data_IF_943137320785
#
_entry.id   IF_943137320785
#
_cell.length_a   1.000
_cell.length_b   1.000
_cell.length_c   1.000
_cell.angle_alpha   90.00
_cell.angle_beta   90.00
_cell.angle_gamma   90.00
#
_symmetry.space_group_name_H-M   'P 1'
#
loop_
_entity.id
_entity.type
_entity.pdbx_description
1 polymer ?
#
# COMPACT_ATOMS: atom_id res chain seq x y z
N UNK A 1 55.34 -10.69 32.47
CA UNK A 1 55.16 -10.32 30.59
C UNK A 1 54.08 -10.89 30.59
N UNK A 2 52.52 -10.63 30.01
CA UNK A 2 52.19 -11.58 29.40
C UNK A 2 50.66 -10.84 29.18
N UNK A 3 50.84 -10.82 27.79
CA UNK A 3 49.89 -10.22 26.91
C UNK A 3 48.73 -11.09 26.67
N UNK A 4 47.72 -11.10 26.93
CA UNK A 4 46.40 -11.91 26.48
C UNK A 4 46.09 -10.90 25.84
N UNK A 5 46.21 -11.53 24.50
CA UNK A 5 45.11 -11.22 23.06
C UNK A 5 43.76 -11.68 23.60
N UNK A 6 42.98 -11.14 23.33
CA UNK A 6 41.47 -11.18 23.51
C UNK A 6 40.71 -11.32 22.00
N UNK A 7 41.21 -12.57 21.55
CA UNK A 7 40.52 -12.04 20.30
C UNK A 7 39.01 -11.94 20.25
N UNK A 8 38.53 -10.55 19.56
CA UNK A 8 37.33 -10.57 19.46
C UNK A 8 36.72 -11.04 18.08
N UNK A 9 35.60 -12.29 18.12
CA UNK A 9 35.36 -12.93 17.21
C UNK A 9 34.05 -12.55 16.84
N UNK A 10 34.09 -11.62 16.49
CA UNK A 10 32.70 -10.55 15.75
C UNK A 10 31.43 -11.56 14.85
N UNK A 11 30.78 -12.49 15.79
CA UNK A 11 29.57 -13.33 15.01
C UNK A 11 28.91 -12.56 14.29
N UNK A 12 28.95 -12.09 13.00
CA UNK A 12 27.74 -11.04 12.04
C UNK A 12 26.81 -12.65 12.19
N UNK A 13 25.65 -11.16 13.26
CA UNK A 13 24.17 -12.29 13.13
C UNK A 13 23.60 -11.68 12.10
N UNK A 14 23.66 -12.51 11.11
CA UNK A 14 22.63 -12.50 9.68
C UNK A 14 21.15 -12.02 10.55
N UNK A 15 20.89 -10.37 10.76
CA UNK A 15 19.28 -10.90 10.98
C UNK A 15 18.47 -10.36 9.67
N UNK A 16 17.77 -12.12 9.32
CA UNK A 16 16.44 -11.85 8.77
C UNK A 16 15.60 -11.01 9.46
N UNK A 17 15.47 -9.41 8.40
CA UNK A 17 14.15 -8.73 8.56
C UNK A 17 12.93 -9.61 8.18
N UNK A 18 11.71 -10.05 8.82
CA UNK A 18 10.56 -10.17 8.00
C UNK A 18 9.82 -9.18 7.18
N UNK A 19 9.13 -10.10 6.23
CA UNK A 19 8.63 -8.87 4.77
C UNK A 19 7.39 -9.54 4.48
N UNK A 20 6.45 -9.13 4.11
CA UNK A 20 5.30 -8.89 3.25
C UNK A 20 5.17 -8.65 2.16
N UNK A 21 4.88 -9.62 1.39
CA UNK A 21 5.01 -9.49 -0.04
C UNK A 21 3.23 -9.76 -0.58
N UNK A 22 3.06 -8.78 -1.41
CA UNK A 22 1.53 -9.17 -2.10
C UNK A 22 1.80 -9.32 -3.48
N UNK A 23 1.02 -10.35 -3.98
CA UNK A 23 1.23 -10.55 -5.41
C UNK A 23 -0.49 -10.68 -5.90
N UNK A 24 -0.77 -10.54 -7.31
CA UNK A 24 -1.71 -10.76 -7.96
C UNK A 24 -2.10 -11.20 -8.75
N UNK A 25 -2.85 -12.26 -8.81
CA UNK A 25 -2.74 -13.01 -10.61
C UNK A 25 -4.49 -13.36 -10.90
N UNK A 26 -4.63 -13.48 -11.83
CA UNK A 26 -4.06 -12.32 -13.26
C UNK A 26 -4.33 -10.75 -12.44
N UNK A 27 -3.52 -10.09 -12.75
CA UNK A 27 -3.25 -9.03 -13.30
C UNK A 27 -4.33 -7.81 -14.18
N UNK A 28 -4.76 -8.51 -14.67
CA UNK A 28 -6.29 -8.19 -15.66
C UNK A 28 -7.35 -9.04 -15.64
N UNK A 29 -9.09 -8.62 -15.42
CA UNK A 29 -9.98 -9.29 -15.42
C UNK A 29 -10.59 -8.64 -15.78
N UNK A 30 -11.77 -9.38 -16.47
CA UNK A 30 -13.11 -8.61 -17.15
C UNK A 30 -14.07 -8.88 -15.63
N UNK A 31 -14.44 -8.00 -15.48
CA UNK A 31 -15.81 -7.66 -14.91
C UNK A 31 -16.69 -8.95 -14.17
N UNK A 32 -16.70 -8.99 -13.23
CA UNK A 32 -17.12 -9.91 -12.11
C UNK A 32 -16.51 -10.81 -12.36
N UNK A 33 -15.32 -11.28 -12.93
CA UNK A 33 -14.24 -11.98 -12.74
C UNK A 33 -13.27 -11.59 -11.35
N UNK A 34 -13.24 -12.72 -10.61
CA UNK A 34 -12.12 -12.76 -9.72
C UNK A 34 -10.72 -12.74 -9.82
N UNK A 35 -9.94 -12.13 -8.90
CA UNK A 35 -8.40 -12.36 -9.59
C UNK A 35 -7.88 -13.09 -7.92
N UNK A 36 -7.07 -13.36 -8.05
CA UNK A 36 -6.19 -14.08 -6.85
C UNK A 36 -5.13 -13.58 -6.11
N UNK A 37 -5.13 -12.84 -4.79
CA UNK A 37 -4.25 -12.39 -3.75
C UNK A 37 -3.81 -12.94 -3.44
N UNK A 38 -2.54 -13.05 -3.40
CA UNK A 38 -1.59 -14.03 -2.51
C UNK A 38 -0.79 -12.90 -1.49
N UNK A 39 -0.63 -12.94 -0.64
CA UNK A 39 0.02 -12.35 0.35
C UNK A 39 1.14 -13.67 1.08
N UNK A 40 2.74 -13.09 0.90
CA UNK A 40 3.48 -14.22 1.77
C UNK A 40 4.22 -13.64 2.47
N UNK A 41 4.13 -13.95 3.68
CA UNK A 41 5.05 -13.40 5.07
C UNK A 41 6.44 -14.37 4.87
N UNK A 42 7.47 -13.59 5.08
CA UNK A 42 8.46 -14.34 5.45
C UNK A 42 9.52 -13.88 6.21
N UNK A 43 10.22 -14.85 7.24
CA UNK A 43 10.67 -14.35 8.34
C UNK A 43 10.12 -14.28 9.37
N UNK A 44 8.94 -15.19 10.09
CA UNK A 44 8.32 -15.13 10.60
C UNK A 44 6.84 -15.26 10.31
N UNK A 45 5.81 -15.99 11.44
CA UNK A 45 4.89 -16.32 10.89
C UNK A 45 4.07 -15.00 11.75
N UNK A 46 3.25 -14.23 10.72
CA UNK A 46 2.31 -13.67 10.87
C UNK A 46 1.58 -13.70 12.05
N UNK A 47 0.79 -13.16 12.80
CA UNK A 47 -0.01 -13.46 13.99
C UNK A 47 -1.83 -12.77 13.04
N UNK A 48 -1.63 -11.60 12.52
CA UNK A 48 -2.42 -11.21 11.95
C UNK A 48 -2.39 -10.51 10.97
N UNK A 49 -3.27 -10.22 9.92
CA UNK A 49 -3.41 -9.80 9.08
C UNK A 49 -4.44 -8.74 8.43
N UNK A 50 -4.23 -7.49 8.04
CA UNK A 50 -5.20 -6.39 8.22
C UNK A 50 -4.88 -5.37 6.68
N UNK A 51 -6.02 -4.77 5.94
CA UNK A 51 -6.12 -3.94 4.69
C UNK A 51 -5.84 -2.69 5.67
N UNK A 52 -4.70 -1.96 5.11
CA UNK A 52 -4.53 -0.64 5.47
C UNK A 52 -5.20 0.58 5.38
N UNK A 53 -6.18 0.35 4.42
CA UNK A 53 -7.42 1.24 3.89
C UNK A 53 -8.56 0.45 3.39
N UNK A 54 -9.45 0.84 3.05
CA UNK A 54 -10.94 0.13 2.16
C UNK A 54 -10.60 0.08 1.02
N UNK A 55 -10.94 -1.32 0.15
CA UNK A 55 -10.98 -1.27 -1.13
C UNK A 55 -12.21 -1.09 -1.51
N UNK A 56 -12.42 0.34 -2.31
CA UNK A 56 -13.11 0.85 -2.95
C UNK A 56 -13.77 0.05 -4.09
N UNK A 57 -14.79 -0.41 -4.47
CA UNK A 57 -15.10 -0.91 -5.62
C UNK A 57 -14.79 -2.21 -6.25
N UNK A 58 -14.05 -2.90 -5.41
CA UNK A 58 -13.41 -4.24 -4.87
C UNK A 58 -14.19 -5.07 -3.84
N UNK A 59 -14.73 -6.21 -4.23
CA UNK A 59 -14.55 -6.79 -2.63
C UNK A 59 -13.54 -8.02 -2.33
N UNK A 60 -12.91 -8.02 -1.62
CA UNK A 60 -11.73 -9.01 -0.98
C UNK A 60 -12.64 -10.11 0.15
N UNK A 61 -12.38 -11.24 0.00
CA UNK A 61 -12.71 -12.15 0.13
C UNK A 61 -11.66 -13.33 0.56
N UNK A 62 -11.50 -13.69 1.94
CA UNK A 62 -10.16 -14.23 2.76
C UNK A 62 -11.10 -15.45 1.89
N UNK A 63 -9.67 -16.27 1.30
CA UNK A 63 -10.08 -17.98 1.34
C UNK A 63 -9.06 -18.90 1.94
N UNK A 64 -7.71 -18.64 2.50
CA UNK A 64 -7.41 -19.70 3.07
C UNK A 64 -5.77 -18.69 3.80
N UNK A 65 -5.39 -19.41 4.62
CA UNK A 65 -3.77 -19.40 5.20
C UNK A 65 -3.41 -20.86 5.29
N UNK A 66 -2.04 -20.32 4.95
CA UNK A 66 -1.07 -21.63 5.40
C UNK A 66 0.41 -21.17 5.76
N UNK A 67 0.46 -22.13 6.48
CA UNK A 67 1.77 -21.49 7.73
C UNK A 67 2.83 -22.76 6.70
N UNK A 68 4.53 -22.46 7.31
CA UNK A 68 5.43 -23.30 6.47
C UNK A 68 6.43 -22.82 7.60
N UNK A 69 7.07 -23.99 8.53
CA UNK A 69 8.11 -23.76 8.71
C UNK A 69 9.52 -25.08 8.08
N UNK A 70 10.11 -24.15 7.83
CA UNK A 70 11.23 -24.95 7.14
C UNK A 70 12.98 -24.89 7.53
N UNK A 71 13.27 -26.17 7.97
CA UNK A 71 15.09 -26.02 8.39
C UNK A 71 15.64 -26.63 7.59
N UNK A 72 16.63 -25.43 6.79
CA UNK A 72 17.58 -25.59 5.66
C UNK A 72 19.03 -25.41 6.50
N UNK A 73 19.62 -26.52 6.78
CA UNK A 73 21.16 -26.18 7.38
C UNK A 73 21.33 -25.81 8.76
N UNK A 74 20.24 -26.33 9.21
CA UNK A 74 19.67 -25.92 10.76
C UNK A 74 19.39 -24.50 11.12
N UNK A 75 18.87 -23.47 9.81
CA UNK A 75 18.65 -22.61 9.96
C UNK A 75 17.00 -22.59 9.62
N UNK A 76 16.28 -22.11 11.04
CA UNK A 76 14.79 -22.32 10.94
C UNK A 76 14.22 -20.91 9.83
N UNK A 77 13.51 -21.13 9.18
CA UNK A 77 12.80 -20.13 7.93
C UNK A 77 11.20 -20.50 7.81
N UNK A 78 10.57 -19.68 8.95
CA UNK A 78 9.17 -19.68 8.94
C UNK A 78 8.58 -18.54 7.59
N UNK A 79 7.62 -18.82 7.19
CA UNK A 79 6.70 -18.28 6.00
C UNK A 79 5.02 -18.51 6.55
N UNK A 80 4.31 -17.59 6.22
CA UNK A 80 2.88 -17.67 6.28
C UNK A 80 2.18 -17.37 5.15
N UNK A 81 1.36 -17.83 4.15
CA UNK A 81 0.58 -17.40 3.04
C UNK A 81 -0.88 -17.25 3.00
N UNK A 82 -1.12 -15.89 3.07
CA UNK A 82 -3.02 -15.57 2.71
C UNK A 82 -3.29 -15.75 1.70
N UNK A 83 -4.86 -16.16 0.94
CA UNK A 83 -5.13 -15.89 -0.24
C UNK A 83 -6.27 -15.26 0.35
N UNK A 84 -6.51 -14.40 -1.04
CA UNK A 84 -7.90 -13.86 -0.85
C UNK A 84 -8.27 -13.45 -2.44
N UNK A 85 -9.34 -13.47 -2.16
CA UNK A 85 -10.45 -13.66 -3.85
C UNK A 85 -10.80 -11.96 -4.38
N UNK A 86 -10.15 -11.85 -4.80
CA UNK A 86 -10.30 -10.04 -5.23
C UNK A 86 -11.31 -9.59 -6.73
N UNK A 87 -12.83 -9.32 -6.02
CA UNK A 87 -13.43 -9.51 -7.04
C UNK A 87 -14.03 -8.06 -7.77
N UNK A 88 -13.55 -7.51 -8.46
CA UNK A 88 -14.06 -6.12 -9.04
C UNK A 88 -15.82 -5.78 -9.46
N UNK A 89 -16.04 -4.66 -8.87
CA UNK A 89 -17.32 -4.35 -8.71
C UNK A 89 -17.60 -3.49 -10.27
N UNK A 90 -16.97 -2.87 -10.57
CA UNK A 90 -17.03 -1.67 -11.75
C UNK A 90 -15.94 -2.14 -12.95
N UNK A 91 -16.15 -1.67 -14.15
CA UNK A 91 -14.74 -1.80 -14.74
C UNK A 91 -13.81 -0.77 -14.78
N UNK A 92 -12.41 -0.72 -14.98
CA UNK A 92 -11.54 0.10 -14.41
C UNK A 92 -10.12 -0.11 -14.04
N UNK A 93 -9.07 1.20 -13.41
CA UNK A 93 -7.84 0.30 -12.98
C UNK A 93 -8.42 0.51 -11.07
N UNK A 94 -7.96 -0.22 -10.60
CA UNK A 94 -8.39 0.24 -8.68
C UNK A 94 -7.22 -0.59 -8.40
N UNK A 95 -6.83 0.00 -7.43
CA UNK A 95 -5.50 -0.06 -6.13
C UNK A 95 -5.99 -1.16 -5.24
N UNK A 96 -5.70 -2.32 -5.22
CA UNK A 96 -6.16 -3.17 -4.02
C UNK A 96 -4.46 -2.49 -2.59
N UNK A 97 -5.44 -2.09 -2.13
CA UNK A 97 -5.01 -1.31 -0.57
C UNK A 97 -3.67 -2.36 0.10
N UNK A 98 -2.70 -1.67 0.47
CA UNK A 98 -1.58 -2.48 1.11
C UNK A 98 -2.21 -2.81 2.48
N UNK A 99 -1.36 -3.90 2.75
CA UNK A 99 -2.03 -5.12 3.91
C UNK A 99 -0.79 -4.91 5.25
N UNK A 100 -1.01 -4.50 6.36
CA UNK A 100 -0.46 -4.92 7.62
C UNK A 100 -0.63 -5.97 7.86
N UNK A 101 1.00 -6.64 8.52
CA UNK A 101 0.49 -7.87 9.81
C UNK A 101 1.74 -7.62 10.70
N UNK A 102 1.30 -8.12 11.86
CA UNK A 102 2.34 -8.20 13.11
C UNK A 102 2.83 -9.54 12.86
N UNK A 103 4.29 -9.28 12.93
CA UNK A 103 5.50 -10.62 13.19
C UNK A 103 6.12 -10.22 14.45
N UNK A 104 5.86 -11.16 15.59
CA UNK A 104 6.26 -11.10 16.45
C UNK A 104 5.81 -9.55 17.76
N UNK A 105 6.95 -8.54 17.61
CA UNK A 105 6.49 -7.17 18.57
C UNK A 105 6.64 -6.32 17.37
N UNK A 106 6.62 -6.82 15.86
CA UNK A 106 6.92 -6.01 14.63
C UNK A 106 5.77 -5.77 13.88
N UNK A 107 5.25 -4.65 13.34
CA UNK A 107 4.38 -4.24 12.11
C UNK A 107 5.55 -4.73 10.87
N UNK A 108 4.75 -4.83 10.06
CA UNK A 108 5.25 -4.98 8.28
C UNK A 108 4.39 -4.91 7.19
N UNK A 109 4.37 -4.26 6.30
CA UNK A 109 3.47 -3.69 5.47
C UNK A 109 3.71 -4.87 3.92
N UNK A 110 2.63 -4.68 3.42
CA UNK A 110 3.14 -5.12 1.94
C UNK A 110 2.67 -3.61 0.90
N UNK A 111 3.26 -3.90 0.08
CA UNK A 111 2.79 -2.79 -1.34
C UNK A 111 1.61 -2.79 -1.38
N UNK A 112 0.89 -1.39 -2.56
CA UNK A 112 -0.35 -1.63 -2.93
C UNK A 112 -0.30 -2.06 -4.40
N UNK A 113 -1.10 -2.85 -5.32
CA UNK A 113 -1.20 -3.51 -6.39
C UNK A 113 -2.27 -3.23 -6.82
N UNK A 114 -1.99 -2.43 -8.23
CA UNK A 114 -2.78 -2.57 -9.51
C UNK A 114 -3.92 -3.68 -9.92
N UNK A 115 -5.22 -3.47 -9.86
CA UNK A 115 -6.16 -4.86 -10.76
C UNK A 115 -6.60 -3.95 -11.91
N UNK A 116 -6.07 -4.22 -13.16
CA UNK A 116 -7.16 -3.68 -14.23
C UNK A 116 -8.51 -5.17 -14.67
N UNK A 117 -9.65 -3.58 -14.64
CA UNK A 117 -10.29 -4.61 -14.70
C UNK A 117 -11.39 -4.22 -16.16
N UNK A 118 -11.49 -4.71 -17.31
CA UNK A 118 -11.91 -4.19 -18.48
C UNK A 118 -13.80 -5.40 -18.02
N UNK A 119 -14.42 -4.17 -19.07
CA UNK A 119 -15.64 -4.57 -19.61
C UNK A 119 -15.63 -5.46 -20.37
N UNK A 120 -16.82 -5.78 -20.67
CA UNK A 120 -17.54 -6.67 -21.79
C UNK A 120 -17.05 -6.43 -23.50
N UNK A 121 -16.53 -5.22 -23.41
CA UNK A 121 -16.38 -4.39 -25.10
C UNK A 121 -14.14 -4.43 -24.44
N UNK A 122 -13.77 -5.09 -23.88
CA UNK A 122 -12.44 -4.81 -23.29
C UNK A 122 -12.17 -3.57 -23.13
N UNK A 123 -12.98 -2.69 -22.80
CA UNK A 123 -12.45 -1.41 -22.28
C UNK A 123 -12.38 -1.31 -20.30
N UNK A 124 -11.23 -0.53 -20.20
CA UNK A 124 -10.73 -0.40 -19.05
C UNK A 124 -11.93 0.97 -18.41
N UNK A 125 -12.66 1.45 -19.10
CA UNK A 125 -13.36 3.04 -18.29
C UNK A 125 -14.46 3.01 -17.82
N UNK A 126 -14.73 3.55 -16.37
CA UNK A 126 -15.82 3.02 -15.44
C UNK A 126 -16.81 3.80 -16.71
N UNK A 127 -17.68 2.79 -16.99
CA UNK A 127 -19.17 3.43 -17.29
C UNK A 127 -20.20 3.57 -16.52
N UNK A 128 -19.73 2.84 -15.27
CA UNK A 128 -20.72 2.71 -14.45
C UNK A 128 -20.73 3.31 -12.97
N UNK A 129 -19.76 4.57 -12.98
CA UNK A 129 -19.76 5.24 -11.46
C UNK A 129 -21.05 5.75 -11.53
N UNK A 130 -21.45 5.70 -10.72
CA UNK A 130 -23.09 6.30 -10.69
C UNK A 130 -23.12 8.01 -11.06
N UNK A 131 -23.64 8.28 -11.37
CA UNK A 131 -23.23 10.28 -11.47
C UNK A 131 -23.60 10.57 -10.32
N UNK A 132 -22.09 10.91 -10.77
CA UNK A 132 -21.92 12.17 -9.68
C UNK A 132 -21.28 11.46 -8.22
N UNK A 133 -20.24 10.94 -8.28
CA UNK A 133 -18.61 11.43 -7.18
C UNK A 133 -19.18 13.08 -7.26
N UNK A 134 -18.77 13.79 -6.64
CA UNK A 134 -18.81 15.35 -6.96
C UNK A 134 -17.15 15.58 -7.50
N UNK A 135 -17.83 16.38 -8.87
CA UNK A 135 -16.83 16.70 -9.37
C UNK A 135 -15.90 16.95 -8.87
N UNK A 136 -14.63 16.17 -8.78
CA UNK A 136 -13.15 16.20 -7.89
C UNK A 136 -11.96 16.20 -9.17
N UNK A 137 -11.48 17.13 -9.25
CA UNK A 137 -10.27 17.09 -9.93
C UNK A 137 -9.14 17.15 -9.39
N UNK A 138 -8.36 16.08 -9.78
CA UNK A 138 -6.91 16.54 -8.86
C UNK A 138 -6.08 17.09 -10.04
N UNK A 139 -5.18 18.09 -9.02
CA UNK A 139 -4.23 18.62 -9.96
C UNK A 139 -3.09 18.52 -9.59
N UNK A 140 -1.96 17.92 -10.16
CA UNK A 140 -0.94 17.02 -10.26
C UNK A 140 0.12 18.52 -10.86
N UNK A 141 0.90 19.13 -9.72
CA UNK A 141 1.97 20.19 -9.63
C UNK A 141 3.32 20.06 -9.45
N UNK A 142 4.51 19.90 -10.28
CA UNK A 142 5.78 19.52 -10.42
C UNK A 142 6.40 20.33 -10.90
N UNK A 143 7.04 21.40 -10.07
CA UNK A 143 8.24 22.41 -10.48
C UNK A 143 9.61 22.01 -11.42
N UNK A 144 9.50 20.27 -11.44
CA UNK A 144 10.72 19.79 -12.19
C UNK A 144 9.85 19.44 -13.20
N UNK A 145 10.44 19.86 -14.34
CA UNK A 145 10.47 19.50 -15.81
C UNK A 145 11.55 18.31 -16.43
N UNK A 146 12.45 18.06 -15.58
CA UNK A 146 13.28 16.56 -15.96
C UNK A 146 13.87 16.22 -14.63
N UNK A 147 13.77 14.66 -14.34
CA UNK A 147 13.97 13.99 -13.21
C UNK A 147 14.58 13.06 -14.04
N UNK A 148 16.08 12.72 -12.98
CA UNK A 148 16.85 11.66 -12.95
C UNK A 148 16.72 10.90 -11.78
N UNK A 149 17.04 9.60 -12.13
CA UNK A 149 17.13 8.24 -11.49
C UNK A 149 17.61 8.78 -10.10
N UNK A 150 17.32 8.13 -9.10
CA UNK A 150 17.51 8.74 -7.63
C UNK A 150 17.22 9.54 -7.20
N UNK A 151 17.08 10.96 -8.26
CA UNK A 151 16.68 12.15 -7.61
C UNK A 151 14.83 12.20 -6.95
N UNK A 152 15.22 13.15 -5.50
CA UNK A 152 14.11 13.35 -4.95
C UNK A 152 13.75 14.73 -5.25
N UNK A 153 11.82 15.13 -5.82
CA UNK A 153 11.38 16.90 -6.11
C UNK A 153 10.58 16.15 -5.24
N UNK A 154 9.79 17.67 -5.11
CA UNK A 154 8.59 17.93 -4.46
C UNK A 154 7.51 18.15 -5.82
N UNK A 155 6.02 17.49 -5.11
CA UNK A 155 5.43 17.28 -5.96
C UNK A 155 4.02 17.89 -5.28
N UNK A 156 3.05 18.53 -5.56
CA UNK A 156 2.08 19.52 -5.32
C UNK A 156 0.55 19.07 -5.96
N UNK A 157 -0.05 18.47 -5.00
CA UNK A 157 -1.62 17.69 -5.37
C UNK A 157 -2.62 18.58 -4.74
N UNK A 158 -2.99 18.62 -5.57
CA UNK A 158 -4.61 20.25 -5.44
C UNK A 158 -5.85 19.10 -5.78
N UNK A 159 -6.53 18.99 -4.71
CA UNK A 159 -7.81 18.23 -4.81
C UNK A 159 -8.93 19.12 -5.04
N UNK A 160 -9.85 19.68 -6.01
CA UNK A 160 -10.66 20.58 -5.97
C UNK A 160 -12.09 19.64 -5.91
N UNK A 161 -12.83 19.37 -5.05
CA UNK A 161 -13.65 18.31 -5.01
C UNK A 161 -14.87 19.40 -4.16
N UNK A 162 -16.17 19.21 -5.23
CA UNK A 162 -17.49 19.77 -4.29
C UNK A 162 -18.20 18.79 -3.02
N UNK A 163 -18.83 19.21 -2.08
CA UNK A 163 -19.31 18.17 -1.04
C UNK A 163 -18.45 17.48 -0.54
N UNK A 164 -17.08 17.75 -0.45
CA UNK A 164 -16.68 16.45 0.36
C UNK A 164 -16.04 17.28 1.98
N UNK A 165 -16.63 16.97 3.16
CA UNK A 165 -16.44 17.36 4.09
C UNK A 165 -14.76 16.51 4.52
N UNK A 166 -14.10 17.97 5.28
CA UNK A 166 -12.97 18.39 5.06
C UNK A 166 -12.19 16.69 6.24
N UNK A 167 -13.17 15.84 7.07
CA UNK A 167 -12.97 14.81 7.85
C UNK A 167 -12.40 13.44 7.23
N UNK A 168 -13.25 13.75 6.13
CA UNK A 168 -13.45 12.57 4.73
C UNK A 168 -12.55 12.73 3.56
N UNK A 169 -11.55 13.58 3.28
CA UNK A 169 -10.23 13.69 2.50
C UNK A 169 -9.98 12.70 2.16
N UNK A 170 -10.23 11.90 0.75
CA UNK A 170 -9.67 10.84 1.17
C UNK A 170 -7.64 10.81 0.56
N UNK A 171 -6.92 10.74 1.16
CA UNK A 171 -5.67 10.89 0.37
C UNK A 171 -5.58 10.50 -0.97
N UNK A 172 -5.07 10.61 -2.09
CA UNK A 172 -4.93 10.35 -3.01
C UNK A 172 -3.92 9.68 -3.21
N UNK A 173 -4.04 8.27 -3.59
CA UNK A 173 -2.52 7.21 -3.51
C UNK A 173 -2.41 7.52 -4.92
N UNK A 174 -1.05 7.63 -5.46
CA UNK A 174 -0.64 7.63 -6.59
C UNK A 174 0.23 6.36 -6.75
N UNK A 175 -0.34 5.11 -7.30
CA UNK A 175 0.57 3.95 -7.58
C UNK A 175 1.09 4.54 -9.15
N UNK A 176 2.09 4.23 -9.17
CA UNK A 176 3.27 4.22 -10.61
C UNK A 176 4.50 2.98 -10.34
N UNK A 177 4.34 2.65 -11.53
CA UNK A 177 5.34 1.77 -11.55
C UNK A 177 6.75 1.81 -11.38
N UNK A 178 7.16 3.42 -11.42
CA UNK A 178 8.73 3.50 -11.45
C UNK A 178 9.10 4.61 -10.30
N UNK A 179 7.71 5.12 -9.18
CA UNK A 179 8.04 6.63 -8.70
C UNK A 179 7.28 6.28 -7.21
N UNK A 180 8.50 6.11 -5.70
CA UNK A 180 7.72 6.03 -4.65
C UNK A 180 7.16 7.48 -4.21
N UNK A 181 6.08 7.94 -3.71
CA UNK A 181 5.33 8.92 -3.07
C UNK A 181 5.78 8.99 -1.56
N UNK A 182 6.20 10.21 -0.69
CA UNK A 182 6.82 10.27 0.40
C UNK A 182 5.76 11.20 1.01
N UNK A 183 4.97 11.38 1.79
CA UNK A 183 4.31 12.12 2.28
C UNK A 183 4.95 13.11 3.34
N UNK A 184 4.85 14.68 2.76
CA UNK A 184 5.21 15.79 3.80
C UNK A 184 3.83 15.81 4.44
N UNK A 185 4.16 15.99 5.67
CA UNK A 185 2.78 16.65 6.36
C UNK A 185 2.32 18.06 6.06
N UNK A 186 1.79 18.20 5.61
CA UNK A 186 1.02 19.92 5.60
C UNK A 186 0.80 20.11 6.89
N UNK A 187 1.52 20.93 7.53
CA UNK A 187 1.23 22.45 8.67
C UNK A 187 0.05 22.91 7.99
N UNK A 188 -0.94 22.64 8.11
CA UNK A 188 -2.90 23.45 8.31
C UNK A 188 -2.21 25.01 9.37
N UNK A 189 -1.90 25.65 8.79
CA UNK A 189 -1.85 27.24 9.81
C UNK A 189 -3.16 27.16 10.43
N UNK A 190 -3.63 27.35 11.18
CA UNK A 190 -4.53 27.23 12.32
C UNK A 190 -4.83 28.97 11.61
N UNK A 191 -6.09 29.39 11.32
CA UNK A 191 -6.42 30.30 11.19
C UNK A 191 -6.12 31.43 12.57
N UNK A 192 -5.44 32.13 12.13
CA UNK A 192 -5.47 33.02 13.74
C UNK A 192 -6.58 33.70 14.28
N UNK A 193 -6.83 33.48 15.51
CA UNK A 193 -8.17 33.61 16.25
C UNK A 193 -8.57 35.29 16.20
N UNK A 194 -9.66 35.35 15.27
CA UNK A 194 -10.04 36.82 15.21
C UNK A 194 -10.38 37.54 16.67
N UNK A 195 -10.06 38.73 17.11
CA UNK A 195 -9.98 39.51 18.05
C UNK A 195 -11.66 39.73 18.26
N UNK A 196 -12.38 39.52 19.22
CA UNK A 196 -13.72 40.11 20.02
C UNK A 196 -13.55 40.87 20.20
N UNK A 197 -13.63 42.36 19.20
CA UNK A 197 -13.85 43.65 19.50
C UNK A 197 -15.71 43.39 20.00
N UNK A 198 -15.83 43.16 21.38
CA UNK A 198 -16.91 43.59 21.99
C UNK A 198 -17.31 45.11 22.07
N UNK A 199 -18.40 45.60 21.54
CA UNK A 199 -18.77 46.88 21.70
C UNK A 199 -19.17 47.29 23.65
#
# INVERSE_FOLDING_TARGET
>A
MARLLFSFLALATGTFAATLTATLKPATVNLGKSATLTLVCEGGIATTVEQTAAARNLALSFVDSTKSIDIVGGVTRESATFTYQVTPRVAGRFAVPAFKAMVGNREIRSDAIILTVLDTDGNNTPKNIAKTPPPALLRVLTPATKVYVGQVFPVSMELLAQGLRQSHLPVPQLVTDSIRFTRIRQSIAKPAPVPSTVC
#
